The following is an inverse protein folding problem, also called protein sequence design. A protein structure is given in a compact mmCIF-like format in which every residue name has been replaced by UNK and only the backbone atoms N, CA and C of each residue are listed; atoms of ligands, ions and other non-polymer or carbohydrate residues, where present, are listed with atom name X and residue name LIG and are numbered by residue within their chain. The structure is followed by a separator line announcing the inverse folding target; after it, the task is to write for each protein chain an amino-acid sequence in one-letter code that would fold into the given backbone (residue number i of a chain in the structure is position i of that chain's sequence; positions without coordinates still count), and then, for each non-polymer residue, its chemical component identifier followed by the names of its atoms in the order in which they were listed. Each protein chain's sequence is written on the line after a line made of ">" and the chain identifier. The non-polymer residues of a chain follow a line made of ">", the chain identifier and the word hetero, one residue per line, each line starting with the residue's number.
data_IF_311907622996
#
_entry.id   IF_311907622996
#
_cell.length_a   1.000
_cell.length_b   1.000
_cell.length_c   1.000
_cell.angle_alpha   90.00
_cell.angle_beta   90.00
_cell.angle_gamma   90.00
#
_symmetry.space_group_name_H-M   'P 1'
#
loop_
_entity.id
_entity.type
_entity.pdbx_description
1 polymer ?
#
# COMPACT_ATOMS: atom_id res chain seq x y z
N UNK A 1 25.57 10.36 -9.11
CA UNK A 1 25.25 9.29 -8.22
C UNK A 1 24.20 10.36 -7.53
N UNK A 2 22.88 9.83 -7.71
CA UNK A 2 21.89 10.96 -7.19
C UNK A 2 21.32 9.58 -5.94
N UNK A 3 21.22 10.25 -4.72
CA UNK A 3 20.66 9.73 -3.55
C UNK A 3 19.20 10.33 -3.90
N UNK A 4 18.85 8.93 -4.15
CA UNK A 4 17.19 8.94 -4.03
C UNK A 4 16.66 8.71 -2.47
N UNK A 5 16.59 10.16 -1.50
CA UNK A 5 16.25 9.46 -0.70
C UNK A 5 14.65 9.87 -0.76
N UNK A 6 13.95 8.72 -0.59
CA UNK A 6 12.45 8.17 -0.16
C UNK A 6 12.56 9.12 1.22
N UNK A 7 11.58 9.78 1.12
CA UNK A 7 11.11 10.56 2.46
C UNK A 7 9.92 9.21 3.14
N UNK A 8 10.31 9.32 4.37
CA UNK A 8 9.81 8.74 4.97
C UNK A 8 8.42 8.90 5.44
N UNK A 9 8.10 10.08 5.16
CA UNK A 9 7.27 11.24 5.40
C UNK A 9 6.28 11.85 4.27
N UNK A 10 6.71 11.18 3.01
CA UNK A 10 6.08 11.55 1.84
C UNK A 10 4.74 10.46 1.61
N UNK A 11 3.39 11.81 1.60
CA UNK A 11 2.21 11.53 1.41
C UNK A 11 1.63 11.16 -0.30
N UNK A 12 1.21 9.99 -0.06
CA UNK A 12 0.80 9.50 -1.50
C UNK A 12 -1.01 10.14 -1.66
N UNK A 13 -1.12 10.80 -2.42
CA UNK A 13 -3.13 11.17 -3.03
C UNK A 13 -3.24 9.97 -3.71
N UNK A 14 -4.39 9.00 -3.36
CA UNK A 14 -4.79 8.41 -4.65
C UNK A 14 -6.20 8.37 -4.87
N UNK A 15 -6.30 8.14 -5.82
CA UNK A 15 -8.00 8.51 -6.28
C UNK A 15 -8.79 6.82 -6.70
N UNK A 16 -9.38 6.52 -6.12
CA UNK A 16 -9.93 5.23 -6.25
C UNK A 16 -10.58 5.53 -7.65
N UNK A 17 -10.06 4.04 -8.39
CA UNK A 17 -10.19 3.81 -9.59
C UNK A 17 -11.78 4.26 -10.13
N UNK A 18 -12.79 3.71 -9.33
CA UNK A 18 -14.68 4.01 -9.81
C UNK A 18 -14.77 5.89 -10.01
N UNK A 19 -13.30 6.74 -9.30
CA UNK A 19 -13.36 8.03 -8.77
C UNK A 19 -12.99 8.94 -10.26
N UNK A 20 -11.89 7.92 -10.58
CA UNK A 20 -11.09 8.76 -11.66
C UNK A 20 -11.41 10.08 -12.16
N UNK A 21 -12.60 9.86 -13.06
CA UNK A 21 -13.47 10.66 -13.97
C UNK A 21 -14.42 11.41 -13.28
N UNK A 22 -14.52 11.74 -11.35
CA UNK A 22 -14.98 12.62 -11.09
C UNK A 22 -14.88 14.05 -10.75
N UNK A 23 -16.09 15.14 -11.07
CA UNK A 23 -15.47 16.74 -10.72
C UNK A 23 -14.96 16.62 -9.34
N UNK A 24 -15.42 15.92 -7.92
CA UNK A 24 -14.76 15.75 -7.18
C UNK A 24 -14.14 14.64 -6.32
N UNK A 25 -13.51 13.87 -6.59
CA UNK A 25 -13.35 12.42 -6.56
C UNK A 25 -12.79 12.15 -5.21
N UNK A 26 -12.69 10.75 -4.12
CA UNK A 26 -12.30 10.95 -2.94
C UNK A 26 -11.05 10.84 -3.04
N UNK A 27 -10.44 11.16 -2.52
CA UNK A 27 -9.09 11.08 -2.35
C UNK A 27 -8.29 10.53 -1.03
N UNK A 28 -8.00 9.35 -1.07
CA UNK A 28 -7.69 8.68 -0.06
C UNK A 28 -5.62 9.00 0.02
N UNK A 29 -5.14 9.65 1.35
CA UNK A 29 -3.69 9.89 1.98
C UNK A 29 -3.36 9.15 2.58
N UNK A 30 -2.23 8.22 2.03
CA UNK A 30 -1.27 7.14 2.23
C UNK A 30 -0.01 7.60 2.31
N UNK A 31 0.58 6.78 3.43
CA UNK A 31 1.99 7.00 3.98
C UNK A 31 2.81 5.96 2.71
N UNK A 32 3.87 6.16 2.24
CA UNK A 32 4.57 5.58 1.19
C UNK A 32 4.66 3.99 1.99
N UNK A 33 4.44 2.67 2.04
CA UNK A 33 4.39 1.52 2.02
C UNK A 33 5.86 0.68 1.77
N UNK A 34 6.98 0.68 2.18
CA UNK A 34 7.60 -0.38 2.13
C UNK A 34 7.56 -1.28 1.51
N UNK A 35 8.48 -2.18 0.82
CA UNK A 35 8.31 -3.65 0.65
C UNK A 35 8.11 -4.29 1.89
N UNK A 36 9.44 -4.07 2.91
CA UNK A 36 9.61 -4.55 4.08
C UNK A 36 8.17 -4.38 4.76
N UNK A 37 7.85 -3.24 5.16
CA UNK A 37 6.50 -3.08 6.04
C UNK A 37 5.26 -3.73 5.51
N UNK A 38 5.09 -3.46 3.79
CA UNK A 38 4.26 -4.92 3.43
C UNK A 38 4.12 -6.58 4.01
N UNK A 39 5.45 -6.49 3.57
CA UNK A 39 5.74 -8.32 4.03
C UNK A 39 6.04 -8.66 5.54
N UNK A 40 5.66 -7.40 6.67
CA UNK A 40 5.44 -7.65 8.51
C UNK A 40 3.98 -8.29 7.65
N UNK A 41 2.92 -7.52 7.22
CA UNK A 41 1.76 -7.63 7.68
C UNK A 41 1.00 -9.22 6.88
N UNK A 42 2.02 -9.73 5.97
CA UNK A 42 1.68 -10.52 5.20
C UNK A 42 2.48 -12.28 6.23
N UNK A 43 3.27 -11.80 6.84
CA UNK A 43 4.06 -12.33 7.87
C UNK A 43 3.26 -12.85 8.83
N UNK A 44 2.92 -11.89 9.70
CA UNK A 44 1.87 -11.45 10.31
C UNK A 44 0.21 -12.33 10.49
N UNK A 45 -0.11 -12.34 9.20
CA UNK A 45 -1.24 -12.99 8.95
C UNK A 45 -0.76 -14.77 8.83
N UNK A 46 0.31 -15.33 8.34
CA UNK A 46 0.56 -16.33 8.24
C UNK A 46 0.83 -16.89 9.51
N UNK A 47 1.53 -16.35 10.38
CA UNK A 47 2.15 -16.46 11.99
C UNK A 47 0.24 -17.09 12.35
N UNK A 48 -0.12 -16.04 12.52
CA UNK A 48 -1.36 -15.97 12.92
C UNK A 48 -2.11 -17.51 12.84
N UNK A 49 -2.33 -17.52 11.34
CA UNK A 49 -3.31 -18.87 10.76
C UNK A 49 -2.14 -20.43 10.99
N UNK A 50 -0.85 -20.09 11.15
CA UNK A 50 -0.21 -21.43 11.64
C UNK A 50 -0.39 -21.72 12.89
N UNK A 51 -0.17 -20.49 13.71
CA UNK A 51 -0.61 -20.53 15.41
C UNK A 51 -1.98 -21.18 16.24
N UNK A 52 -2.98 -21.43 14.87
CA UNK A 52 -4.50 -22.08 15.95
C UNK A 52 -4.17 -23.23 15.80
N UNK A 53 -3.60 -24.17 15.37
CA UNK A 53 -3.83 -25.85 15.96
C UNK A 53 -4.43 -26.39 15.29
N UNK A 54 -5.30 -25.88 14.28
CA UNK A 54 -6.63 -26.38 13.21
C UNK A 54 -6.86 -25.46 12.33
N UNK A 55 -7.14 -26.29 11.78
CA UNK A 55 -8.15 -25.39 10.27
C UNK A 55 -9.58 -24.68 11.32
N UNK A 56 -9.60 -23.38 11.06
CA UNK A 56 -11.17 -22.53 11.56
C UNK A 56 -11.27 -21.47 10.28
N UNK A 57 -12.03 -21.62 9.59
CA UNK A 57 -12.13 -21.00 8.39
C UNK A 57 -12.56 -19.49 9.02
N UNK A 58 -12.99 -19.16 9.82
CA UNK A 58 -14.04 -18.06 10.83
C UNK A 58 -13.29 -17.30 11.62
N UNK A 59 -12.07 -18.37 12.39
CA UNK A 59 -11.11 -17.17 12.76
C UNK A 59 -10.00 -16.63 12.10
N UNK A 60 -9.83 -17.70 11.29
CA UNK A 60 -8.64 -17.34 10.01
C UNK A 60 -9.22 -15.96 9.53
N UNK A 61 -10.67 -15.55 8.84
CA UNK A 61 -10.80 -14.46 8.22
C UNK A 61 -11.14 -13.40 9.25
N UNK A 62 -11.34 -13.60 10.58
CA UNK A 62 -11.28 -12.75 11.65
C UNK A 62 -10.08 -11.85 11.84
N UNK A 63 -9.08 -12.87 12.42
CA UNK A 63 -7.89 -12.46 12.25
C UNK A 63 -7.02 -12.12 11.13
N UNK A 64 -7.27 -12.41 10.30
CA UNK A 64 -6.60 -11.86 8.77
C UNK A 64 -7.55 -10.13 8.61
N UNK A 65 -8.62 -9.72 8.77
CA UNK A 65 -9.53 -8.65 9.19
C UNK A 65 -8.94 -8.02 10.23
N UNK A 66 -8.72 -7.90 11.05
CA UNK A 66 -8.15 -7.82 12.46
C UNK A 66 -6.38 -6.99 11.68
N UNK A 67 -5.64 -8.48 11.01
CA UNK A 67 -4.45 -7.33 10.86
C UNK A 67 -4.65 -6.92 9.20
N UNK A 68 -5.43 -6.48 8.61
CA UNK A 68 -5.60 -6.14 7.47
C UNK A 68 -6.29 -4.18 7.74
N UNK A 69 -7.11 -4.26 8.98
CA UNK A 69 -7.26 -3.21 9.66
C UNK A 69 -6.23 -2.41 9.98
N UNK A 70 -5.52 -2.77 10.98
CA UNK A 70 -4.72 -2.40 11.11
C UNK A 70 -3.44 -1.99 10.31
N UNK A 71 -3.13 -2.95 9.26
CA UNK A 71 -2.54 -2.16 8.29
C UNK A 71 -2.51 -0.74 7.56
N UNK A 72 -4.36 -0.91 7.11
CA UNK A 72 -4.86 -0.03 6.43
C UNK A 72 -5.16 1.40 7.81
N UNK A 73 -5.06 1.77 8.61
CA UNK A 73 -5.43 2.57 9.69
C UNK A 73 -4.00 3.04 10.06
N UNK A 74 -3.17 2.10 10.43
CA UNK A 74 -1.89 2.94 10.29
C UNK A 74 -1.02 3.56 9.18
N UNK A 75 -1.27 3.61 7.78
CA UNK A 75 -0.62 3.87 6.50
C UNK A 75 -1.93 4.43 5.80
N UNK A 76 -2.96 4.73 6.05
CA UNK A 76 -3.93 5.97 5.63
C UNK A 76 -3.92 6.66 7.03
N UNK A 77 -3.45 7.92 6.43
CA UNK A 77 -3.68 9.58 7.28
C UNK A 77 -4.96 10.21 7.25
N UNK A 78 -5.38 10.14 5.84
CA UNK A 78 -6.59 10.71 5.87
C UNK A 78 -7.49 10.22 4.60
N UNK A 79 -8.76 10.76 4.35
CA UNK A 79 -9.46 10.86 3.16
C UNK A 79 -9.72 12.47 3.03
N UNK A 80 -10.59 12.62 1.73
CA UNK A 80 -11.24 14.11 1.30
C UNK A 80 -12.24 13.31 0.42
N UNK A 81 -13.31 14.07 0.41
CA UNK A 81 -14.42 13.87 -0.51
C UNK A 81 -15.28 12.67 -0.18
N UNK A 82 -14.98 11.43 1.05
CA UNK A 82 -15.92 10.76 0.99
C UNK A 82 -16.94 10.46 2.10
N UNK A 83 -17.95 10.57 1.08
CA UNK A 83 -19.52 10.67 1.84
C UNK A 83 -20.34 9.23 2.41
N UNK A 84 -20.84 9.27 3.60
CA UNK A 84 -21.34 8.42 3.56
C UNK A 84 -22.87 8.86 4.44
N UNK A 85 -24.10 8.68 3.85
CA UNK A 85 -25.05 9.24 4.21
C UNK A 85 -25.14 10.70 4.53
N UNK A 86 -24.54 11.35 3.51
CA UNK A 86 -24.42 12.70 3.45
C UNK A 86 -23.07 13.30 4.66
N UNK A 87 -23.06 12.91 5.50
CA UNK A 87 -21.61 13.13 6.13
C UNK A 87 -20.36 13.15 5.89
N UNK A 88 -19.52 13.56 5.97
CA UNK A 88 -18.04 13.25 5.21
C UNK A 88 -17.52 12.82 6.32
N UNK A 89 -16.63 11.55 5.88
CA UNK A 89 -15.44 11.16 6.76
C UNK A 89 -14.12 11.18 6.17
N UNK A 90 -13.49 11.33 7.15
CA UNK A 90 -12.03 12.29 7.01
C UNK A 90 -10.89 11.13 7.89
N UNK A 91 -11.33 10.21 8.54
CA UNK A 91 -10.15 9.33 9.34
C UNK A 91 -10.57 7.90 8.81
N UNK A 92 -9.22 7.08 8.96
CA UNK A 92 -8.91 6.07 8.85
C UNK A 92 -9.54 4.78 8.87
N UNK A 93 -10.06 4.95 10.02
CA UNK A 93 -10.97 3.69 10.83
C UNK A 93 -12.52 4.08 10.54
N UNK A 94 -12.90 5.39 10.31
CA UNK A 94 -14.18 5.49 10.04
C UNK A 94 -14.33 4.92 8.35
N UNK A 95 -13.11 5.17 7.57
CA UNK A 95 -13.32 4.91 5.99
C UNK A 95 -13.25 3.09 5.78
N UNK A 96 -12.71 2.66 6.81
CA UNK A 96 -12.57 0.86 7.11
C UNK A 96 -13.61 0.26 7.43
N UNK A 97 -14.58 0.80 7.96
CA UNK A 97 -15.63 0.84 8.82
C UNK A 97 -16.78 0.81 7.44
N UNK A 98 -16.96 1.93 7.12
CA UNK A 98 -18.16 2.33 6.33
C UNK A 98 -17.79 1.94 5.10
N UNK A 99 -16.42 2.09 4.12
CA UNK A 99 -16.69 1.79 2.76
C UNK A 99 -16.95 0.22 2.03
N UNK A 100 -17.53 -0.07 1.48
CA UNK A 100 -16.86 -1.39 0.91
C UNK A 100 -15.76 -2.19 1.18
N UNK A 101 -16.42 -3.30 0.75
CA UNK A 101 -14.99 -4.40 0.88
C UNK A 101 -13.97 -4.50 -0.40
N UNK A 102 -14.65 -3.96 -1.82
CA UNK A 102 -13.68 -3.54 -2.55
C UNK A 102 -13.14 -2.69 -2.77
N UNK A 103 -13.50 -1.28 -1.93
CA UNK A 103 -12.46 -0.28 -2.10
C UNK A 103 -11.50 -0.53 -1.12
N UNK A 104 -11.66 -1.19 0.17
CA UNK A 104 -10.77 -1.36 1.01
C UNK A 104 -9.71 -2.38 0.63
N UNK A 105 -9.96 -3.03 -0.22
CA UNK A 105 -9.45 -4.40 -0.78
C UNK A 105 -8.17 -3.64 -1.80
N UNK A 106 -9.29 -2.97 -2.75
CA UNK A 106 -8.20 -1.79 -3.66
C UNK A 106 -7.14 -1.10 -2.69
N UNK A 107 -7.29 -0.63 -1.96
CA UNK A 107 -6.56 0.68 -1.21
C UNK A 107 -5.32 -0.02 -0.62
N UNK A 108 -5.32 -1.16 -0.34
CA UNK A 108 -4.58 -2.34 0.52
C UNK A 108 -3.69 -2.55 -0.76
N UNK A 109 -4.58 -2.85 -1.52
CA UNK A 109 -3.43 -3.42 -3.08
C UNK A 109 -2.43 -2.15 -3.87
N UNK A 110 -3.02 -1.19 -3.65
CA UNK A 110 -2.44 0.02 -4.31
C UNK A 110 -1.02 0.31 -3.22
N UNK A 111 -1.08 0.16 -1.96
CA UNK A 111 0.09 0.49 -0.96
C UNK A 111 0.89 -0.65 -1.29
N UNK A 112 0.39 -2.21 -1.65
CA UNK A 112 1.36 -3.12 -2.21
C UNK A 112 2.21 -3.21 -3.34
N UNK A 113 1.48 -2.29 -4.47
CA UNK A 113 2.07 -2.37 -5.86
C UNK A 113 2.48 -1.45 -5.64
N UNK A 114 2.16 0.11 -4.95
CA UNK A 114 3.37 0.77 -5.09
C UNK A 114 4.88 0.32 -4.00
N UNK A 115 4.69 -0.27 -3.33
CA UNK A 115 5.47 -1.03 -3.08
C UNK A 115 6.85 -1.74 -3.90
N UNK A 116 6.09 -2.81 -4.19
CA UNK A 116 6.72 -3.67 -5.28
C UNK A 116 7.46 -2.87 -6.69
N UNK A 117 6.82 -1.58 -7.26
CA UNK A 117 6.89 -0.90 -8.19
C UNK A 117 8.23 -0.18 -8.02
N UNK A 118 8.57 0.47 -6.29
CA UNK A 118 9.67 1.27 -5.90
C UNK A 118 10.46 0.12 -6.10
N UNK A 119 10.66 -0.99 -5.68
CA UNK A 119 11.74 -1.92 -5.67
C UNK A 119 12.08 -2.37 -7.41
N UNK A 120 11.13 -2.72 -7.75
CA UNK A 120 11.40 -2.63 -9.50
C UNK A 120 12.47 -1.83 -10.25
N UNK A 121 11.80 -0.38 -9.51
CA UNK A 121 12.25 0.67 -10.40
C UNK A 121 13.74 0.70 -9.76
N UNK A 122 14.28 0.28 -8.59
CA UNK A 122 15.51 0.26 -7.82
C UNK A 122 16.60 -0.71 -8.34
N UNK A 123 15.72 -1.65 -8.87
CA UNK A 123 16.46 -3.18 -9.11
C UNK A 123 17.34 -2.49 -10.58
N UNK A 124 15.85 -2.23 -11.39
CA UNK A 124 16.18 -1.66 -13.06
C UNK A 124 17.27 -0.79 -13.01
N UNK A 125 17.30 0.24 -11.89
CA UNK A 125 18.28 1.42 -11.97
C UNK A 125 19.60 0.91 -11.52
N UNK A 126 20.47 -0.29 -10.84
CA UNK A 126 20.84 -0.95 -10.74
C UNK A 126 21.63 -1.53 -11.14
N UNK A 127 20.70 -2.06 -12.60
CA UNK A 127 21.20 -2.89 -13.77
C UNK A 127 22.22 -2.16 -14.47
N UNK A 128 21.64 -0.96 -14.83
CA UNK A 128 22.21 0.11 -15.86
C UNK A 128 22.98 0.63 -15.32
N UNK A 129 23.38 0.66 -14.35
CA UNK A 129 24.97 1.39 -13.87
C UNK A 129 26.41 0.02 -14.23
N UNK A 130 25.61 -1.23 -14.77
CA UNK A 130 27.06 -2.38 -14.35
C UNK A 130 27.88 -2.20 -16.41
N UNK A 131 27.30 -1.81 -16.75
CA UNK A 131 28.19 -2.05 -18.21
C UNK A 131 28.14 -0.36 -18.86
N UNK A 132 29.26 0.38 -18.52
CA UNK A 132 30.01 0.90 -19.51
C UNK A 132 31.31 1.53 -19.39
N UNK A 133 32.32 0.71 -19.24
CA UNK A 133 33.22 0.70 -19.49
C UNK A 133 34.39 -0.46 -20.04
N UNK A 134 34.75 -0.05 -20.29
CA UNK A 134 36.27 -0.51 -21.62
C UNK A 134 35.51 -1.34 -22.99
N UNK A 135 35.83 -1.58 -24.32
CA UNK A 135 37.66 -0.42 -24.39
C UNK A 135 36.91 -0.12 -25.71
N UNK A 136 37.36 1.28 -25.65
CA UNK A 136 38.08 1.95 -27.20
C UNK A 136 39.53 2.02 -26.98
N UNK A 137 39.49 1.04 -28.26
CA UNK A 137 41.13 0.83 -28.92
C UNK A 137 41.11 1.55 -30.28
N UNK A 138 41.78 2.34 -30.53
CA UNK A 138 42.39 3.41 -31.18
C UNK A 138 43.71 2.33 -31.86
N UNK A 139 43.88 2.52 -32.99
CA UNK A 139 44.94 2.48 -33.78
C UNK A 139 44.88 0.75 -34.89
#
# INVERSE_FOLDING_TARGET
>A
MAIITFDKDDVIEYVPVSERNSENPTVVLMKHVTFAVAQKYQKMIAAQVKGMGGFNPEKIAENTRMIQKKQFCENVIGVRNFFVKGREISTSAELYEAADSKLIIELINAMEDSARLTEGQLKNFAQESGTASGEEKAS
#
